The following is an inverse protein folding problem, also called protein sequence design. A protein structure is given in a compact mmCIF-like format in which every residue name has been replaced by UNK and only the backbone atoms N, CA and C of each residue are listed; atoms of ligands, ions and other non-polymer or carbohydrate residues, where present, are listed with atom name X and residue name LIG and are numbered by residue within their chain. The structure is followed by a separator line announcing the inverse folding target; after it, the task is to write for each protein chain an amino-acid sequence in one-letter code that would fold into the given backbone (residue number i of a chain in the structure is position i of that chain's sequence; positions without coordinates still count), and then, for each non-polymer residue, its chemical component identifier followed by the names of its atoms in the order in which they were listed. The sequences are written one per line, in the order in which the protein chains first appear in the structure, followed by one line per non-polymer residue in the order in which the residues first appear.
data_IF_533356740678
#
_entry.id   IF_533356740678
#
_cell.length_a   1.000
_cell.length_b   1.000
_cell.length_c   1.000
_cell.angle_alpha   90.00
_cell.angle_beta   90.00
_cell.angle_gamma   90.00
#
_symmetry.space_group_name_H-M   'P 1'
#
loop_
_entity.id
_entity.type
_entity.pdbx_description
1 polymer ?
#
# COMPACT_ATOMS: atom_id res chain seq x y z
N UNK A 1 -3.23 30.08 -13.10
CA UNK A 1 -4.25 30.28 -12.21
C UNK A 1 -4.27 28.54 -11.88
N UNK A 2 -3.98 27.67 -11.02
CA UNK A 2 -4.28 26.45 -10.93
C UNK A 2 -5.45 26.45 -10.06
N UNK A 3 -6.95 25.94 -10.50
CA UNK A 3 -7.90 26.22 -9.29
C UNK A 3 -7.78 25.31 -7.70
N UNK A 4 -8.26 25.91 -6.84
CA UNK A 4 -8.24 25.11 -5.62
C UNK A 4 -8.76 24.08 -5.20
N UNK A 5 -9.16 23.04 -6.49
CA UNK A 5 -9.77 22.18 -6.70
C UNK A 5 -8.57 21.52 -6.49
N UNK A 6 -7.72 21.47 -7.15
CA UNK A 6 -6.01 20.72 -7.40
C UNK A 6 -5.46 20.46 -6.35
N UNK A 7 -5.65 21.63 -5.94
CA UNK A 7 -4.74 21.61 -4.28
C UNK A 7 -5.75 20.68 -2.89
N UNK A 8 -7.06 20.91 -3.12
CA UNK A 8 -7.49 19.89 -2.17
C UNK A 8 -7.68 18.33 -2.70
N UNK A 9 -6.76 18.10 -3.80
CA UNK A 9 -6.38 16.52 -4.44
C UNK A 9 -5.32 15.69 -3.89
N UNK A 10 -4.57 16.59 -3.19
CA UNK A 10 -3.55 16.86 -2.28
C UNK A 10 -4.01 15.51 -1.31
N UNK A 11 -3.92 14.20 -1.50
CA UNK A 11 -3.76 12.76 -0.91
C UNK A 11 -3.34 12.37 0.52
N UNK A 12 -2.63 14.11 0.80
CA UNK A 12 -2.13 14.06 2.42
C UNK A 12 -0.52 14.55 1.89
N UNK A 13 0.28 14.27 3.03
CA UNK A 13 2.12 14.22 2.85
C UNK A 13 2.54 13.23 3.32
N UNK A 14 3.92 13.14 2.95
CA UNK A 14 5.11 11.66 3.86
C UNK A 14 6.36 12.56 3.68
N UNK A 15 7.09 12.20 4.83
CA UNK A 15 8.35 12.70 4.76
C UNK A 15 8.47 11.78 6.05
N UNK A 16 10.05 11.48 6.11
CA UNK A 16 11.17 11.53 7.35
C UNK A 16 11.38 12.34 8.52
N UNK A 17 11.32 12.04 9.93
CA UNK A 17 11.86 12.96 11.18
C UNK A 17 12.18 12.27 11.77
N UNK A 18 13.13 12.16 12.49
CA UNK A 18 13.69 11.44 13.98
C UNK A 18 14.12 9.82 14.10
N UNK A 19 14.07 9.48 12.46
CA UNK A 19 13.94 8.06 12.31
C UNK A 19 12.58 7.40 12.19
N UNK A 20 11.99 8.44 12.12
CA UNK A 20 10.24 7.96 11.61
C UNK A 20 10.19 8.49 10.05
N UNK A 21 9.15 7.48 9.73
CA UNK A 21 8.17 7.94 8.51
C UNK A 21 6.97 8.19 9.03
N UNK A 22 6.26 9.75 8.59
CA UNK A 22 4.79 9.81 9.11
C UNK A 22 4.31 10.51 7.86
N UNK A 23 3.28 10.05 8.13
CA UNK A 23 2.12 10.42 7.01
C UNK A 23 0.60 11.19 7.62
N UNK A 24 0.61 12.20 7.19
CA UNK A 24 -0.93 12.56 7.50
C UNK A 24 -1.58 12.74 6.14
N UNK A 25 -2.81 11.82 6.03
CA UNK A 25 -3.93 11.79 4.94
C UNK A 25 -4.62 12.66 5.25
N UNK A 26 -5.32 13.40 3.93
CA UNK A 26 -6.62 13.66 3.87
C UNK A 26 -7.77 12.58 4.16
N UNK A 27 -7.18 11.58 3.67
CA UNK A 27 -8.66 10.37 3.00
C UNK A 27 -8.33 9.15 3.95
N UNK A 28 -6.93 8.71 4.95
CA UNK A 28 -6.83 7.05 5.21
C UNK A 28 -6.45 7.21 6.69
N UNK A 29 -6.30 8.71 7.52
CA UNK A 29 -6.06 9.06 8.93
C UNK A 29 -4.10 9.24 8.93
N UNK A 30 -3.76 9.43 10.08
CA UNK A 30 -3.00 9.85 10.51
C UNK A 30 -1.58 8.60 10.82
N UNK A 31 -0.49 8.50 10.54
CA UNK A 31 0.29 7.45 11.14
C UNK A 31 1.13 7.76 11.27
N UNK A 32 2.54 7.59 12.03
CA UNK A 32 3.99 7.49 11.85
C UNK A 32 4.38 5.51 12.49
N UNK A 33 5.82 5.63 11.75
CA UNK A 33 6.05 4.42 12.10
C UNK A 33 7.58 4.32 11.81
N UNK A 34 8.61 4.06 13.05
CA UNK A 34 9.93 3.83 13.37
C UNK A 34 10.56 3.02 11.88
N UNK A 35 11.43 3.90 11.54
CA UNK A 35 12.20 2.99 10.22
C UNK A 35 12.93 1.65 10.61
N UNK A 36 13.47 1.87 11.66
CA UNK A 36 14.31 0.50 12.38
C UNK A 36 13.31 -0.72 12.76
N UNK A 37 11.96 -0.50 12.89
CA UNK A 37 11.04 -1.40 12.65
C UNK A 37 10.41 -2.03 11.54
N UNK A 38 10.75 -1.56 10.32
CA UNK A 38 10.43 -1.33 9.03
C UNK A 38 10.96 -2.78 8.62
N UNK A 39 10.28 -3.96 8.01
CA UNK A 39 10.22 -5.05 7.60
C UNK A 39 10.25 -4.82 6.23
N UNK A 40 8.99 -4.22 5.53
CA UNK A 40 8.34 -4.40 4.41
C UNK A 40 8.11 -3.68 3.90
N UNK A 41 8.64 -3.17 2.76
CA UNK A 41 8.32 -1.94 1.53
C UNK A 41 7.82 -2.30 0.48
N UNK A 42 6.50 -1.85 -0.22
CA UNK A 42 5.92 -2.80 -1.13
C UNK A 42 5.23 -1.42 -1.31
N UNK A 43 4.22 -1.89 -3.17
CA UNK A 43 3.22 -1.01 -3.31
C UNK A 43 1.73 -1.51 -4.12
N UNK A 44 0.66 -1.05 -3.57
CA UNK A 44 -0.24 -1.88 -4.23
C UNK A 44 -1.12 -0.69 -5.43
N UNK A 45 -1.76 -1.89 -5.94
CA UNK A 45 -3.25 -0.40 -6.57
C UNK A 45 -4.70 -1.25 -5.98
N UNK A 46 -5.71 -0.43 -6.40
CA UNK A 46 -7.13 -0.54 -5.92
C UNK A 46 -7.93 -0.61 -7.41
N UNK A 47 -9.20 -0.58 -7.53
CA UNK A 47 -9.84 -0.71 -8.26
C UNK A 47 -11.03 0.96 -8.26
N UNK A 48 -10.13 1.71 -7.94
CA UNK A 48 -10.72 2.90 -7.92
C UNK A 48 -10.27 3.97 -9.02
N UNK A 49 -8.73 3.48 -9.59
CA UNK A 49 -8.71 4.21 -10.89
C UNK A 49 -9.23 4.48 -12.07
N UNK A 50 -9.29 5.57 -12.64
CA UNK A 50 -7.99 6.26 -12.51
C UNK A 50 -8.31 7.78 -12.16
N UNK A 51 -9.56 7.64 -11.77
CA UNK A 51 -10.53 9.04 -10.88
C UNK A 51 -9.86 9.10 -9.68
N UNK A 52 -9.70 7.98 -8.68
CA UNK A 52 -9.71 8.30 -7.16
C UNK A 52 -7.91 7.80 -7.02
N UNK A 53 -7.38 8.39 -6.11
CA UNK A 53 -6.38 7.76 -5.18
C UNK A 53 -6.28 6.08 -5.43
N UNK A 54 -5.46 5.44 -6.20
CA UNK A 54 -5.73 3.95 -6.30
C UNK A 54 -4.21 3.44 -6.76
N UNK A 55 -3.20 4.25 -6.36
CA UNK A 55 -1.64 3.58 -6.02
C UNK A 55 -0.95 3.98 -4.77
N UNK A 56 -1.03 3.01 -3.87
CA UNK A 56 -0.20 3.45 -2.31
C UNK A 56 0.97 2.55 -1.69
N UNK A 57 2.06 3.08 -1.63
CA UNK A 57 2.98 2.38 -0.99
C UNK A 57 2.65 1.90 0.17
N UNK A 58 2.96 0.98 0.57
CA UNK A 58 2.73 -0.24 1.43
C UNK A 58 4.34 -0.02 2.67
N UNK A 59 3.88 -0.03 3.97
CA UNK A 59 4.59 -0.30 4.94
C UNK A 59 4.43 -1.68 6.11
N UNK A 60 5.09 -2.13 6.29
CA UNK A 60 4.53 -3.61 7.96
C UNK A 60 6.26 -3.24 8.47
N UNK A 61 5.82 -3.72 9.43
CA UNK A 61 6.57 -4.11 10.72
C UNK A 61 6.68 -5.14 11.20
N UNK A 62 5.55 -5.72 11.43
CA UNK A 62 5.32 -7.23 11.61
C UNK A 62 4.00 -7.90 10.52
N UNK A 63 3.25 -8.76 10.90
CA UNK A 63 2.37 -9.49 10.20
C UNK A 63 0.76 -9.08 10.38
N UNK A 64 0.80 -8.55 10.93
CA UNK A 64 -0.55 -8.23 11.87
C UNK A 64 -1.50 -6.77 11.25
N UNK A 65 -0.48 -5.80 11.08
CA UNK A 65 -1.22 -5.17 10.03
C UNK A 65 -0.09 -4.02 8.73
N UNK A 66 -0.78 -3.48 8.23
CA UNK A 66 0.34 -2.22 7.26
C UNK A 66 -0.03 -1.11 7.70
N UNK A 67 0.53 -0.02 6.94
CA UNK A 67 0.73 1.63 6.67
C UNK A 67 0.74 1.98 5.25
N UNK A 68 -0.53 2.60 5.09
CA UNK A 68 -0.37 2.63 3.48
C UNK A 68 -0.41 4.35 3.61
N UNK A 69 0.57 4.86 1.94
CA UNK A 69 0.43 6.25 1.95
C UNK A 69 0.69 6.16 0.47
N UNK A 70 -0.61 7.41 -0.32
CA UNK A 70 -0.72 7.59 -1.85
C UNK A 70 0.89 7.79 -2.22
N UNK A 71 0.76 7.35 -3.22
CA UNK A 71 1.93 7.55 -4.47
C UNK A 71 1.67 9.25 -5.19
N UNK A 72 0.99 9.36 -4.65
CA UNK A 72 0.57 10.98 -5.72
C UNK A 72 0.79 11.66 -4.13
N UNK A 73 0.83 11.95 -3.24
CA UNK A 73 1.18 12.33 -2.02
C UNK A 73 2.65 13.25 -2.13
N UNK A 74 2.66 14.31 -1.67
CA UNK A 74 3.90 15.35 -1.50
C UNK A 74 4.80 14.67 -0.89
N UNK A 75 6.10 14.89 -0.70
CA UNK A 75 7.07 13.56 -0.45
C UNK A 75 7.37 12.55 -0.60
N UNK A 76 6.52 11.77 -1.61
CA UNK A 76 6.78 10.34 -1.24
C UNK A 76 8.12 10.13 -2.11
N UNK A 77 8.81 10.83 -3.19
CA UNK A 77 9.77 10.13 -4.06
C UNK A 77 11.10 10.56 -3.19
N UNK A 78 11.12 11.71 -2.54
CA UNK A 78 11.82 11.95 -1.47
C UNK A 78 12.18 10.74 -0.62
N UNK A 79 11.24 10.51 0.24
CA UNK A 79 10.52 9.72 0.78
C UNK A 79 11.40 7.92 0.87
N UNK A 80 11.26 7.79 -0.64
CA UNK A 80 11.38 6.64 -1.78
C UNK A 80 13.64 6.28 -1.57
N UNK A 81 13.41 8.03 -1.59
CA UNK A 81 14.82 7.80 -2.45
C UNK A 81 15.93 7.54 -1.00
N UNK A 82 15.37 8.38 0.44
CA UNK A 82 15.41 8.69 1.58
C UNK A 82 15.91 7.13 2.40
N UNK A 83 14.49 6.60 1.82
CA UNK A 83 14.49 4.74 2.35
C UNK A 83 15.15 3.79 1.73
N UNK A 84 15.48 3.71 0.83
CA UNK A 84 16.43 3.29 -0.56
C UNK A 84 17.67 3.60 0.42
N UNK A 85 18.39 4.44 0.84
CA UNK A 85 19.80 5.14 1.04
C UNK A 85 19.87 4.08 2.65
N UNK A 86 18.55 4.05 2.99
CA UNK A 86 18.82 2.94 4.43
C UNK A 86 18.00 1.67 4.53
N UNK A 87 17.93 1.36 3.48
CA UNK A 87 17.45 -0.50 3.65
C UNK A 87 18.61 -0.88 2.14
N UNK A 88 19.38 -0.28 1.60
CA UNK A 88 20.61 -0.35 0.80
C UNK A 88 20.16 -0.80 -0.67
N UNK A 89 19.39 -0.01 -1.07
CA UNK A 89 18.58 -0.53 -2.72
C UNK A 89 17.78 0.70 -3.18
N UNK A 90 17.89 0.95 -4.51
CA UNK A 90 16.56 1.88 -5.50
C UNK A 90 15.00 1.25 -4.88
N UNK A 91 14.40 1.99 -4.14
CA UNK A 91 12.92 1.95 -3.99
C UNK A 91 12.39 3.25 -5.09
N UNK A 92 11.44 2.28 -6.20
CA UNK A 92 10.79 3.04 -6.70
C UNK A 92 9.52 2.19 -7.59
N UNK A 93 8.51 3.20 -7.11
CA UNK A 93 7.50 2.60 -7.47
C UNK A 93 7.36 2.27 -9.32
N UNK A 94 6.13 0.87 -9.27
CA UNK A 94 6.31 0.59 -10.69
C UNK A 94 4.55 0.06 -11.31
N UNK A 95 3.74 0.53 -10.48
CA UNK A 95 2.48 0.02 -10.81
C UNK A 95 2.07 1.32 -11.39
N UNK A 96 2.35 2.37 -11.71
CA UNK A 96 1.80 3.34 -12.22
C UNK A 96 0.72 2.92 -13.78
N UNK A 97 -0.47 3.26 -14.12
CA UNK A 97 -1.65 3.00 -14.66
C UNK A 97 -2.27 1.83 -14.49
N UNK A 98 -1.53 1.05 -13.51
CA UNK A 98 -2.48 -0.45 -13.32
C UNK A 98 -3.97 -0.08 -12.12
N UNK A 99 -4.98 -0.01 -13.30
CA UNK A 99 -6.73 0.10 -12.45
C UNK A 99 -6.63 -1.26 -12.46
N UNK A 100 -6.18 -2.13 -11.92
CA UNK A 100 -6.45 -3.25 -11.21
C UNK A 100 -5.57 -3.60 -10.05
N UNK A 101 -6.51 -4.62 -9.33
CA UNK A 101 -5.80 -5.27 -7.99
C UNK A 101 -4.31 -5.48 -8.12
N UNK A 102 -3.37 -5.37 -7.98
CA UNK A 102 -2.03 -5.54 -8.34
C UNK A 102 -1.19 -4.94 -6.85
N UNK A 103 -0.11 -5.88 -6.40
CA UNK A 103 0.78 -5.62 -5.42
C UNK A 103 2.30 -5.82 -6.18
N UNK A 104 3.28 -5.58 -5.58
CA UNK A 104 4.62 -5.96 -5.54
C UNK A 104 5.49 -5.48 -4.32
N UNK A 105 6.64 -6.17 -3.78
CA UNK A 105 7.54 -5.74 -3.10
C UNK A 105 8.47 -4.99 -3.65
N UNK A 106 8.72 -3.91 -2.96
CA UNK A 106 9.69 -3.37 -3.32
C UNK A 106 11.22 -4.10 -2.10
N UNK A 107 10.98 -4.25 -0.93
CA UNK A 107 12.15 -4.42 -0.17
C UNK A 107 11.40 -5.39 1.17
N UNK A 108 12.09 -6.44 1.67
CA UNK A 108 13.20 -6.96 1.53
C UNK A 108 13.86 -7.62 0.07
N UNK A 109 14.82 -7.86 -0.45
CA UNK A 109 15.59 -8.32 -1.58
C UNK A 109 15.08 -9.80 -1.93
N UNK A 110 15.15 -10.34 -0.80
CA UNK A 110 14.34 -11.73 -0.64
C UNK A 110 12.80 -11.92 -1.24
N UNK A 111 12.30 -11.17 -0.98
CA UNK A 111 10.57 -10.94 -1.66
C UNK A 111 10.63 -10.17 -2.63
N UNK A 112 11.76 -9.62 -3.13
CA UNK A 112 11.20 -8.51 -4.57
C UNK A 112 10.64 -8.87 -5.62
N UNK A 113 9.46 -8.01 -5.62
CA UNK A 113 8.59 -8.60 -7.13
C UNK A 113 7.73 -9.53 -6.57
N UNK A 114 7.61 -9.92 -5.27
CA UNK A 114 6.23 -11.09 -5.17
C UNK A 114 5.37 -10.16 -4.58
N UNK A 115 4.06 -10.62 -4.96
CA UNK A 115 2.65 -10.05 -4.63
C UNK A 115 2.82 -9.61 -2.41
N UNK A 116 2.74 -9.04 -2.90
CA UNK A 116 2.54 -7.83 -0.90
C UNK A 116 1.39 -8.45 -0.42
N UNK A 117 0.15 -8.72 -1.51
CA UNK A 117 -1.30 -9.00 -0.83
C UNK A 117 -1.79 -10.12 -1.62
N UNK A 118 -2.31 -11.01 -1.48
CA UNK A 118 -3.53 -11.99 -1.88
C UNK A 118 -4.89 -10.76 -1.61
N UNK A 119 -5.49 -10.98 -3.04
CA UNK A 119 -6.84 -10.45 -2.42
C UNK A 119 -8.20 -11.56 -2.77
N UNK A 120 -8.79 -11.26 -2.00
CA UNK A 120 -9.82 -12.61 -1.55
C UNK A 120 -11.14 -12.32 -1.79
N UNK A 121 -12.47 -12.81 -2.15
CA UNK A 121 -13.43 -12.10 -2.22
C UNK A 121 -14.00 -12.16 -0.93
N UNK A 122 -14.87 -11.17 -0.63
CA UNK A 122 -15.66 -11.23 0.81
C UNK A 122 -16.91 -12.09 0.90
N UNK A 123 -16.46 -12.93 2.49
CA UNK A 123 -17.38 -14.01 2.69
C UNK A 123 -18.65 -13.42 2.10
N UNK A 124 -19.56 -14.33 1.18
CA UNK A 124 -21.14 -14.27 0.76
C UNK A 124 -21.54 -14.25 1.50
N UNK A 125 -22.38 -12.75 2.24
CA UNK A 125 -23.81 -12.80 3.61
C UNK A 125 -24.66 -13.90 3.22
N UNK A 126 -25.45 -14.81 3.69
CA UNK A 126 -26.19 -15.33 3.36
C UNK A 126 -26.72 -16.38 2.33
N UNK A 127 -27.78 -16.79 2.33
CA UNK A 127 -28.36 -17.79 0.83
C UNK A 127 -28.30 -17.08 -0.54
N UNK A 128 -28.85 -15.69 -0.02
CA UNK A 128 -28.99 -14.95 -1.25
C UNK A 128 -27.65 -14.61 -2.19
N UNK A 129 -27.03 -14.13 -1.10
CA UNK A 129 -25.50 -13.61 -1.28
C UNK A 129 -24.94 -14.42 -1.79
N UNK A 130 -25.16 -15.96 -1.56
CA UNK A 130 -23.97 -16.85 -2.64
C UNK A 130 -24.84 -17.26 -3.90
N UNK A 131 -25.89 -16.89 -3.92
CA UNK A 131 -26.51 -17.12 -5.25
C UNK A 131 -26.32 -16.34 -6.48
N UNK A 132 -26.23 -14.58 -5.81
CA UNK A 132 -25.75 -13.67 -6.77
C UNK A 132 -24.53 -13.70 -7.24
N UNK A 133 -23.81 -14.70 -6.08
CA UNK A 133 -22.31 -14.38 -6.57
C UNK A 133 -21.70 -15.11 -7.80
N UNK A 134 -22.82 -16.40 -8.36
CA UNK A 134 -22.86 -17.01 -9.59
C UNK A 134 -22.98 -15.95 -10.46
N UNK A 135 -23.63 -14.66 -10.56
CA UNK A 135 -24.08 -14.00 -11.82
C UNK A 135 -23.22 -12.63 -11.51
N UNK A 136 -22.82 -12.19 -10.80
CA UNK A 136 -22.23 -10.83 -10.54
C UNK A 136 -20.71 -11.22 -9.30
N UNK A 137 -19.69 -10.64 -10.04
CA UNK A 137 -18.32 -10.60 -9.15
C UNK A 137 -18.53 -9.52 -7.71
N UNK A 138 -17.74 -9.96 -6.78
CA UNK A 138 -18.08 -9.31 -5.58
C UNK A 138 -17.62 -7.34 -6.06
N UNK A 139 -18.07 -6.77 -5.47
CA UNK A 139 -17.64 -5.30 -5.53
C UNK A 139 -16.74 -4.59 -4.85
N UNK A 140 -15.94 -5.42 -3.95
CA UNK A 140 -14.99 -5.60 -3.06
C UNK A 140 -13.76 -6.90 -2.84
N UNK A 141 -12.76 -6.45 -2.26
CA UNK A 141 -12.14 -7.53 -1.73
C UNK A 141 -12.06 -7.48 -0.32
N UNK A 142 -10.97 -8.44 -0.15
CA UNK A 142 -10.35 -8.88 1.30
C UNK A 142 -8.81 -8.90 0.57
N UNK A 143 -8.16 -8.00 1.24
CA UNK A 143 -6.25 -7.95 1.54
C UNK A 143 -6.10 -8.74 2.20
N UNK A 144 -5.09 -9.54 2.42
CA UNK A 144 -4.31 -9.82 3.21
C UNK A 144 -2.64 -10.05 2.68
N UNK A 145 -1.89 -10.41 3.72
CA UNK A 145 -0.46 -10.60 3.45
C UNK A 145 -0.72 -11.53 2.33
N UNK A 146 0.18 -11.92 1.46
CA UNK A 146 0.54 -13.28 0.75
C UNK A 146 1.56 -14.23 1.56
N UNK A 147 1.35 -15.40 1.31
CA UNK A 147 2.04 -16.37 2.34
C UNK A 147 3.17 -16.33 2.14
N UNK A 148 3.77 -15.86 0.96
CA UNK A 148 5.32 -15.47 1.20
C UNK A 148 5.68 -14.36 2.52
N UNK A 149 5.01 -13.37 2.09
CA UNK A 149 4.98 -11.94 3.06
C UNK A 149 4.63 -12.38 4.77
N UNK A 150 3.76 -13.37 4.87
CA UNK A 150 3.28 -13.60 6.10
C UNK A 150 4.64 -14.72 6.70
N UNK A 151 4.97 -15.86 5.90
CA UNK A 151 6.34 -16.67 6.31
C UNK A 151 7.45 -15.54 7.12
N UNK A 152 7.70 -14.57 6.28
CA UNK A 152 8.87 -13.91 6.08
C UNK A 152 8.60 -12.97 7.80
N UNK A 153 7.49 -12.39 7.19
CA UNK A 153 7.37 -11.10 8.44
C UNK A 153 7.10 -12.36 10.18
N UNK A 154 6.81 -13.24 9.87
CA UNK A 154 6.93 -13.96 10.89
C UNK A 154 8.36 -14.41 11.70
N UNK A 155 8.76 -15.58 10.21
CA UNK A 155 10.20 -15.80 10.85
C UNK A 155 11.08 -14.96 11.38
N UNK A 156 11.15 -13.61 11.08
CA UNK A 156 11.68 -12.43 11.24
C UNK A 156 11.69 -11.80 12.81
N UNK A 157 10.42 -12.04 13.46
CA UNK A 157 10.27 -11.45 14.99
C UNK A 157 10.90 -12.06 15.92
#
# INVERSE_FOLDING_TARGET
MRSEAIERAMTGRVWIEDGFIKNRSTLFGDWEVRIADLRLIGEATNENGPFLDDWMLIFACDARAWFEASVFAPGIFELCEELGGVVGGKLVPQLAGSATFNSRVMWPAALQGKPVFRYEDPPAKGVIGRALRRLFKPASNVQRFSDEVLRFLHDAA
#
